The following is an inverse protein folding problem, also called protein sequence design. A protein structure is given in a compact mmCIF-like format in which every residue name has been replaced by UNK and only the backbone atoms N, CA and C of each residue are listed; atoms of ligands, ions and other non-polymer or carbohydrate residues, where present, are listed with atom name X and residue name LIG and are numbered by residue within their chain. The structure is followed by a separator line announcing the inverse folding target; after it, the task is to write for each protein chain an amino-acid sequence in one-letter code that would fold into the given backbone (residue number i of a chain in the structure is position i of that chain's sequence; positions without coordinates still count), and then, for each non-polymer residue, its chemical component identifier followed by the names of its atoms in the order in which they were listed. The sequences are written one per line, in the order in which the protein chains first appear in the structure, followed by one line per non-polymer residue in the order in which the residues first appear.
data_IF_726684564483
#
_entry.id   IF_726684564483
#
_cell.length_a   1.000
_cell.length_b   1.000
_cell.length_c   1.000
_cell.angle_alpha   90.00
_cell.angle_beta   90.00
_cell.angle_gamma   90.00
#
_symmetry.space_group_name_H-M   'P 1'
#
loop_
_entity.id
_entity.type
_entity.pdbx_description
1 polymer ?
#
# COMPACT_ATOMS: atom_id res chain seq x y z
N UNK A 1 -5.81 2.46 -34.19
CA UNK A 1 -6.49 2.97 -32.77
C UNK A 1 -6.79 4.23 -32.30
N UNK A 2 -8.00 5.10 -31.79
CA UNK A 2 -7.70 6.39 -31.55
C UNK A 2 -7.55 6.77 -30.54
N UNK A 3 -6.42 7.83 -30.78
CA UNK A 3 -6.14 8.69 -29.18
C UNK A 3 -6.60 8.59 -28.13
N UNK A 4 -8.16 9.06 -28.05
CA UNK A 4 -9.38 8.90 -27.38
C UNK A 4 -9.12 7.74 -26.40
N UNK A 5 -8.89 6.78 -27.43
CA UNK A 5 -9.32 5.24 -27.06
C UNK A 5 -8.66 4.70 -26.28
N UNK A 6 -6.91 5.01 -26.73
CA UNK A 6 -6.20 4.84 -25.40
C UNK A 6 -6.01 5.78 -23.89
N UNK A 7 -6.50 7.15 -24.31
CA UNK A 7 -6.56 7.77 -22.88
C UNK A 7 -7.82 7.36 -22.10
N UNK A 8 -8.81 6.92 -22.62
CA UNK A 8 -10.06 6.00 -21.98
C UNK A 8 -9.31 5.10 -21.01
N UNK A 9 -8.36 3.90 -22.05
CA UNK A 9 -8.09 3.09 -21.44
C UNK A 9 -7.12 3.45 -20.05
N UNK A 10 -6.18 4.19 -20.09
CA UNK A 10 -5.42 4.49 -19.47
C UNK A 10 -6.07 5.02 -17.80
N UNK A 11 -7.36 6.13 -18.49
CA UNK A 11 -7.96 6.68 -17.16
C UNK A 11 -8.54 5.40 -16.82
N UNK A 12 -9.24 4.24 -17.38
CA UNK A 12 -9.48 3.16 -16.94
C UNK A 12 -8.42 2.33 -16.01
N UNK A 13 -7.36 2.23 -16.26
CA UNK A 13 -6.16 1.29 -15.59
C UNK A 13 -6.16 2.67 -13.96
N UNK A 14 -5.73 3.56 -14.53
CA UNK A 14 -5.98 4.74 -13.24
C UNK A 14 -6.68 4.64 -12.12
N UNK A 15 -7.98 4.31 -12.74
CA UNK A 15 -9.20 4.62 -11.56
C UNK A 15 -9.46 3.26 -11.09
N UNK A 16 -8.62 1.84 -11.94
CA UNK A 16 -9.01 0.50 -11.12
C UNK A 16 -7.86 0.61 -10.15
N UNK A 17 -6.29 0.86 -10.23
CA UNK A 17 -5.53 0.96 -9.55
C UNK A 17 -5.73 2.04 -8.33
N UNK A 18 -6.26 3.22 -8.17
CA UNK A 18 -7.07 3.89 -7.38
C UNK A 18 -7.84 2.92 -6.29
N UNK A 19 -8.61 2.53 -6.90
CA UNK A 19 -10.14 1.66 -6.27
C UNK A 19 -9.09 0.78 -5.04
N UNK A 20 -8.20 -0.45 -5.90
CA UNK A 20 -7.62 -0.85 -5.43
C UNK A 20 -6.53 -0.74 -3.97
N UNK A 21 -5.85 0.76 -4.16
CA UNK A 21 -5.53 1.49 -3.22
C UNK A 21 -6.00 1.98 -2.12
N UNK A 22 -7.37 2.18 -2.79
CA UNK A 22 -8.25 2.10 -1.11
C UNK A 22 -9.14 0.94 -0.53
N UNK A 23 -8.89 0.64 -1.61
CA UNK A 23 -9.36 -0.95 -0.47
C UNK A 23 -7.91 -1.49 0.65
N UNK A 24 -6.71 -1.32 0.18
CA UNK A 24 -5.45 -1.01 0.80
C UNK A 24 -5.64 -0.77 2.21
N UNK A 25 -5.72 0.67 1.92
CA UNK A 25 -5.88 1.47 2.93
C UNK A 25 -6.66 0.82 4.08
N UNK A 26 -8.05 0.81 3.70
CA UNK A 26 -9.17 -0.22 4.53
C UNK A 26 -8.43 -1.31 5.24
N UNK A 27 -7.23 -2.15 4.85
CA UNK A 27 -7.08 -3.06 5.62
C UNK A 27 -5.85 -2.62 6.56
N UNK A 28 -5.58 -1.47 6.46
CA UNK A 28 -4.19 -1.01 6.95
C UNK A 28 -4.81 -0.14 8.27
N UNK A 29 -6.17 0.05 8.03
CA UNK A 29 -7.19 0.51 9.66
C UNK A 29 -7.43 -0.58 10.00
N UNK A 30 -8.03 -1.52 9.69
CA UNK A 30 -8.17 -2.65 10.29
C UNK A 30 -6.98 -3.03 10.86
N UNK A 31 -5.75 -3.30 10.70
CA UNK A 31 -4.67 -3.29 11.58
C UNK A 31 -4.20 -2.55 12.73
N UNK A 32 -4.49 -1.65 12.39
CA UNK A 32 -4.12 -0.67 13.60
C UNK A 32 -5.47 -0.76 15.07
N UNK A 33 -6.60 -1.17 13.82
CA UNK A 33 -7.61 -1.66 15.83
C UNK A 33 -7.08 -3.28 15.77
N UNK A 34 -6.62 -3.76 15.10
CA UNK A 34 -5.99 -5.10 15.56
C UNK A 34 -5.18 -4.39 16.52
N UNK A 35 -4.05 -4.06 16.06
CA UNK A 35 -2.90 -3.57 17.52
C UNK A 35 -3.33 -2.92 18.56
N UNK A 36 -4.74 -2.21 18.44
CA UNK A 36 -5.18 -1.02 19.39
C UNK A 36 -6.08 -2.46 20.61
N UNK A 37 -6.41 -3.59 20.03
CA UNK A 37 -6.83 -4.39 20.93
C UNK A 37 -5.79 -5.50 21.27
N UNK A 38 -4.77 -5.59 20.95
CA UNK A 38 -3.80 -6.27 21.21
C UNK A 38 -2.86 -5.81 22.84
N UNK A 39 -2.71 -4.40 22.22
CA UNK A 39 -2.17 -3.53 23.89
C UNK A 39 -3.16 -3.95 24.73
N UNK A 40 -4.53 -4.18 24.54
CA UNK A 40 -5.32 -4.41 26.15
C UNK A 40 -5.52 -6.11 26.38
N UNK A 41 -4.95 -6.95 25.28
CA UNK A 41 -5.24 -8.81 25.88
C UNK A 41 -3.66 -9.29 25.93
N UNK A 42 -2.41 -8.62 25.61
CA UNK A 42 -1.39 -9.19 25.65
C UNK A 42 -1.11 -9.27 24.10
N UNK A 43 0.84 -9.14 24.20
CA UNK A 43 1.11 -9.64 22.89
C UNK A 43 1.01 -11.30 22.22
N UNK A 44 1.15 -12.00 23.06
CA UNK A 44 0.46 -13.45 22.43
C UNK A 44 -0.98 -13.09 21.40
N UNK A 45 -1.44 -12.13 21.14
CA UNK A 45 -2.37 -11.59 19.89
C UNK A 45 -1.92 -11.63 18.95
N UNK A 46 -0.67 -10.71 18.83
CA UNK A 46 -0.21 -10.52 17.72
C UNK A 46 0.68 -11.39 17.06
N UNK A 47 1.51 -12.21 17.94
CA UNK A 47 1.80 -13.06 17.72
C UNK A 47 1.22 -14.49 16.51
N UNK A 48 0.08 -14.34 16.53
CA UNK A 48 -0.81 -15.24 16.48
C UNK A 48 -1.37 -14.97 15.04
N UNK A 49 -1.07 -13.37 14.58
CA UNK A 49 -1.53 -13.07 13.03
C UNK A 49 -0.08 -13.13 12.02
N UNK A 50 -1.05 -14.04 11.20
CA UNK A 50 -0.39 -13.89 9.74
C UNK A 50 -0.52 -12.55 9.21
N UNK A 51 -1.11 -11.24 9.69
CA UNK A 51 -1.40 -10.13 9.57
C UNK A 51 -0.35 -9.22 8.69
N UNK A 52 0.49 -9.42 9.68
CA UNK A 52 2.06 -8.92 9.36
C UNK A 52 2.60 -8.93 8.30
N UNK A 53 3.05 -10.10 7.81
CA UNK A 53 3.31 -11.15 6.20
C UNK A 53 2.24 -10.16 5.10
N UNK A 54 1.35 -10.39 5.37
CA UNK A 54 0.03 -10.17 3.90
C UNK A 54 -0.02 -8.47 3.86
N UNK A 55 -0.09 -7.69 4.85
CA UNK A 55 0.36 -6.25 5.14
C UNK A 55 1.50 -6.19 4.43
N UNK A 56 2.91 -6.64 4.58
CA UNK A 56 4.03 -6.49 3.88
C UNK A 56 4.06 -6.29 2.54
N UNK A 57 2.99 -7.44 1.82
CA UNK A 57 2.90 -7.92 0.39
C UNK A 57 2.30 -6.39 -0.05
N UNK A 58 1.04 -6.44 0.15
CA UNK A 58 0.03 -5.30 0.07
C UNK A 58 0.64 -4.33 0.10
N UNK A 59 1.70 -3.73 1.15
CA UNK A 59 2.53 -2.21 1.11
C UNK A 59 3.35 -2.50 -0.64
N UNK A 60 4.09 -3.86 -0.68
CA UNK A 60 4.74 -3.64 -1.96
C UNK A 60 4.22 -3.60 -2.95
N UNK A 61 3.21 -3.73 -2.98
CA UNK A 61 1.81 -3.94 -4.39
C UNK A 61 1.51 -2.19 -4.59
N UNK A 62 0.84 -1.84 -3.77
CA UNK A 62 0.91 -0.51 -3.65
C UNK A 62 2.36 0.41 -4.32
N UNK A 63 3.12 0.52 -3.82
CA UNK A 63 4.71 0.76 -4.47
C UNK A 63 4.91 0.72 -5.99
N UNK A 64 4.83 -0.76 -6.36
CA UNK A 64 4.75 -0.61 -7.75
C UNK A 64 3.73 -0.61 -8.43
N UNK A 65 2.32 0.32 -8.23
CA UNK A 65 1.44 0.60 -8.86
C UNK A 65 1.58 2.14 -8.75
N UNK A 66 2.46 3.17 -7.38
CA UNK A 66 2.86 4.01 -8.02
C UNK A 66 3.64 4.44 -9.10
N UNK A 67 4.74 3.21 -9.02
CA UNK A 67 5.77 3.23 -9.95
C UNK A 67 4.93 3.61 -11.55
N UNK A 68 3.75 2.82 -11.98
CA UNK A 68 3.39 3.16 -13.05
C UNK A 68 2.61 4.36 -13.41
N UNK A 69 2.50 5.41 -12.38
CA UNK A 69 2.08 6.49 -12.92
C UNK A 69 2.72 7.75 -12.76
N UNK A 70 3.85 7.89 -11.93
CA UNK A 70 4.82 8.51 -11.34
C UNK A 70 5.81 8.78 -12.29
N UNK A 71 5.55 9.31 -13.14
CA UNK A 71 7.14 9.40 -14.24
C UNK A 71 7.86 10.94 -14.56
N UNK A 72 7.70 11.78 -13.97
CA UNK A 72 8.29 12.84 -13.94
C UNK A 72 8.74 13.15 -12.66
N UNK A 73 10.34 13.67 -12.49
CA UNK A 73 11.90 13.83 -11.68
C UNK A 73 11.03 14.01 -10.55
N UNK A 74 10.40 14.75 -10.30
CA UNK A 74 9.44 15.27 -8.75
C UNK A 74 8.84 14.26 -8.18
N UNK A 75 7.88 13.32 -9.29
CA UNK A 75 7.04 12.86 -8.58
C UNK A 75 8.02 11.33 -8.06
N UNK A 76 8.89 11.01 -9.27
CA UNK A 76 9.81 9.85 -8.73
C UNK A 76 10.57 10.20 -7.42
N UNK A 77 11.20 11.39 -7.38
CA UNK A 77 11.59 11.75 -5.93
C UNK A 77 10.72 11.60 -4.95
N UNK A 78 9.27 11.55 -5.14
CA UNK A 78 7.78 11.20 -3.80
C UNK A 78 8.28 9.87 -3.22
N UNK A 79 7.98 9.15 -4.67
CA UNK A 79 7.73 7.84 -4.52
C UNK A 79 9.11 7.27 -3.84
N UNK A 80 10.21 7.36 -4.33
CA UNK A 80 11.44 7.11 -3.74
C UNK A 80 11.59 7.01 -1.97
N UNK A 81 11.02 8.27 -1.38
CA UNK A 81 10.56 8.95 -0.41
C UNK A 81 9.92 8.04 0.81
N UNK A 82 8.46 7.85 -0.57
CA UNK A 82 7.27 7.23 0.40
C UNK A 82 7.90 5.64 0.38
N UNK A 83 8.62 4.72 -0.63
CA UNK A 83 9.11 3.71 -0.52
C UNK A 83 9.83 3.33 0.57
N UNK A 84 11.04 4.58 1.24
CA UNK A 84 12.00 4.34 2.06
C UNK A 84 11.43 4.04 3.14
N UNK A 85 10.42 5.26 3.47
CA UNK A 85 9.32 5.31 4.64
C UNK A 85 8.96 3.88 4.96
N UNK A 86 7.73 3.52 3.87
CA UNK A 86 6.76 2.83 4.23
C UNK A 86 7.57 1.22 4.25
N UNK A 87 8.94 1.00 3.73
CA UNK A 87 9.51 -0.08 3.67
C UNK A 87 10.50 -0.54 5.07
N UNK A 88 11.42 1.05 5.26
CA UNK A 88 11.51 0.62 6.90
C UNK A 88 11.04 0.10 7.92
N UNK A 89 9.40 0.41 8.06
CA UNK A 89 8.69 -0.20 8.78
C UNK A 89 8.36 -1.78 8.59
N UNK A 90 8.85 -2.32 7.63
CA UNK A 90 9.01 -3.84 7.32
C UNK A 90 9.12 -4.80 8.09
N UNK A 91 10.22 -4.13 8.88
CA UNK A 91 11.09 -4.96 9.92
C UNK A 91 11.59 -4.95 11.39
N UNK A 92 10.56 -3.58 11.89
CA UNK A 92 10.94 -2.90 12.79
C UNK A 92 9.70 -3.43 14.25
N UNK A 93 9.39 -4.58 14.17
CA UNK A 93 8.99 -5.41 15.13
C UNK A 93 9.98 -6.27 16.08
N UNK A 94 10.13 -5.41 17.15
CA UNK A 94 11.20 -6.89 17.84
C UNK A 94 10.31 -7.89 18.72
#
# INVERSE_FOLDING_TARGET
MSDQIKLILYMKDMFSDLIYINSVIATELVKITENLAAIRHGEDFLERSTCTTEHNELNQEIINILDKYNKTSNEVIRVARLKKHVLKHLGEIK
#
